data_IF_455709095619
#
_entry.id   IF_455709095619
#
_cell.length_a   1.000
_cell.length_b   1.000
_cell.length_c   1.000
_cell.angle_alpha   90.00
_cell.angle_beta   90.00
_cell.angle_gamma   90.00
#
_symmetry.space_group_name_H-M   'P 1'
#
loop_
_entity.id
_entity.type
_entity.pdbx_description
1 polymer ?
#
# COMPACT_ATOMS: atom_id res chain seq x y z
N UNK A 1 14.90 42.02 -15.80
CA UNK A 1 13.98 41.93 -16.98
C UNK A 1 14.85 41.10 -18.17
N UNK A 2 14.03 40.42 -18.51
CA UNK A 2 14.01 39.76 -19.80
C UNK A 2 14.61 40.39 -20.92
N UNK A 3 16.50 40.03 -21.15
CA UNK A 3 16.80 40.29 -22.50
C UNK A 3 17.09 39.77 -23.47
N UNK A 4 16.64 38.20 -23.29
CA UNK A 4 16.63 37.65 -24.49
C UNK A 4 15.67 36.09 -23.78
N UNK A 5 14.85 35.78 -25.12
CA UNK A 5 14.26 34.25 -24.87
C UNK A 5 14.00 33.56 -26.27
N UNK A 6 14.40 32.27 -26.08
CA UNK A 6 13.89 31.20 -27.51
C UNK A 6 13.55 30.28 -27.00
N UNK A 7 13.24 29.40 -27.95
CA UNK A 7 12.46 28.01 -27.93
C UNK A 7 13.84 27.79 -28.39
N UNK A 8 14.52 26.56 -27.72
CA UNK A 8 15.70 25.91 -27.95
C UNK A 8 15.34 24.38 -28.69
N UNK A 9 14.32 23.97 -27.87
CA UNK A 9 14.16 22.52 -27.89
C UNK A 9 12.45 22.02 -27.02
N UNK A 10 12.29 20.77 -27.82
CA UNK A 10 10.75 20.40 -27.25
C UNK A 10 10.66 18.69 -27.87
N UNK A 11 10.32 18.22 -26.51
CA UNK A 11 10.53 16.57 -26.65
C UNK A 11 9.09 16.35 -25.78
N UNK A 12 8.27 15.15 -26.35
CA UNK A 12 7.65 14.08 -25.85
C UNK A 12 7.74 13.39 -24.95
N UNK A 13 7.71 13.57 -24.07
CA UNK A 13 7.51 12.15 -22.37
C UNK A 13 5.98 11.55 -22.16
N UNK A 14 5.91 10.79 -22.15
CA UNK A 14 4.81 9.87 -21.27
C UNK A 14 3.77 10.94 -21.42
N UNK A 15 3.03 10.75 -22.83
CA UNK A 15 1.86 12.16 -23.17
C UNK A 15 1.84 13.43 -22.02
N UNK A 16 3.42 13.97 -22.07
CA UNK A 16 3.39 15.36 -21.67
C UNK A 16 4.36 16.16 -22.89
N UNK A 17 4.40 16.88 -23.48
CA UNK A 17 5.06 18.10 -24.22
C UNK A 17 5.65 18.86 -23.43
N UNK A 18 7.48 18.63 -23.07
CA UNK A 18 8.46 20.17 -22.44
C UNK A 18 8.88 20.58 -23.34
N UNK A 19 8.45 21.73 -23.76
CA UNK A 19 9.20 22.71 -23.98
C UNK A 19 10.36 23.41 -23.48
N UNK A 20 12.11 23.88 -23.87
CA UNK A 20 12.68 24.06 -23.32
C UNK A 20 13.31 25.62 -23.72
N UNK A 21 13.26 26.47 -22.97
CA UNK A 21 13.34 28.09 -23.78
C UNK A 21 14.58 28.15 -23.19
N UNK A 22 15.31 29.00 -23.55
CA UNK A 22 16.62 29.82 -23.23
C UNK A 22 16.52 30.61 -22.91
N UNK A 23 16.56 31.54 -21.55
CA UNK A 23 15.87 32.68 -21.22
C UNK A 23 17.12 33.64 -20.53
N UNK A 24 17.46 34.72 -21.10
CA UNK A 24 18.44 35.69 -20.24
C UNK A 24 17.98 36.88 -19.71
N UNK A 25 18.37 37.18 -18.33
CA UNK A 25 17.96 38.26 -17.86
C UNK A 25 19.24 38.87 -17.71
N UNK A 26 18.89 40.33 -17.28
CA UNK A 26 20.18 41.61 -16.89
C UNK A 26 21.43 40.71 -15.72
N UNK A 27 21.41 39.61 -15.07
CA UNK A 27 21.84 39.14 -13.98
C UNK A 27 22.17 37.70 -14.94
N UNK A 28 21.33 37.21 -14.71
CA UNK A 28 21.01 35.35 -15.09
C UNK A 28 20.68 34.70 -16.27
N UNK A 29 21.05 33.44 -17.05
CA UNK A 29 20.77 33.12 -17.86
C UNK A 29 20.09 31.34 -17.16
N UNK A 30 18.78 30.99 -17.86
CA UNK A 30 17.71 30.50 -17.20
C UNK A 30 17.45 29.07 -18.38
N UNK A 31 17.49 28.16 -18.31
CA UNK A 31 16.45 26.69 -18.58
C UNK A 31 15.11 26.87 -18.25
N UNK A 32 14.24 27.50 -19.35
CA UNK A 32 12.99 27.66 -18.54
C UNK A 32 12.14 26.56 -19.24
N UNK A 33 11.42 25.26 -18.62
CA UNK A 33 10.90 24.12 -19.30
C UNK A 33 9.27 23.78 -19.02
N UNK A 34 8.84 23.67 -19.79
CA UNK A 34 7.49 24.14 -19.79
C UNK A 34 6.49 22.21 -19.07
N UNK A 35 5.45 21.78 -18.75
CA UNK A 35 5.03 20.40 -18.99
C UNK A 35 4.73 20.26 -17.54
N UNK A 36 4.91 21.42 -16.63
CA UNK A 36 5.40 21.35 -14.90
C UNK A 36 6.05 22.48 -14.45
N UNK A 37 5.67 23.24 -15.12
CA UNK A 37 6.66 24.84 -15.91
C UNK A 37 7.76 24.98 -14.46
N UNK A 38 9.16 25.15 -14.58
CA UNK A 38 10.32 25.15 -13.73
C UNK A 38 11.43 25.94 -14.29
N UNK A 39 12.00 26.25 -13.60
CA UNK A 39 13.00 27.15 -13.99
C UNK A 39 14.54 26.78 -13.27
N UNK A 40 15.58 26.22 -13.99
CA UNK A 40 16.79 25.76 -13.95
C UNK A 40 18.00 26.56 -13.99
N UNK A 41 18.74 27.47 -13.26
CA UNK A 41 19.87 28.37 -13.38
C UNK A 41 20.78 27.77 -14.42
N UNK A 42 20.95 27.86 -15.62
CA UNK A 42 22.72 27.58 -16.31
C UNK A 42 23.96 27.76 -15.32
N UNK A 43 24.04 28.36 -14.85
CA UNK A 43 25.45 28.26 -13.84
C UNK A 43 25.27 27.15 -13.12
N UNK A 44 24.12 26.34 -12.33
CA UNK A 44 23.85 24.56 -11.95
C UNK A 44 23.69 23.85 -12.94
N UNK A 45 23.05 23.90 -13.72
CA UNK A 45 22.93 23.19 -15.09
C UNK A 45 23.35 23.42 -16.31
N UNK A 46 24.45 23.40 -16.13
CA UNK A 46 24.94 24.22 -17.77
C UNK A 46 25.02 23.30 -19.60
N UNK A 47 24.14 22.36 -18.85
CA UNK A 47 23.87 21.54 -20.11
C UNK A 47 22.10 21.54 -20.06
N UNK A 48 21.66 21.83 -21.75
CA UNK A 48 20.23 21.58 -21.69
C UNK A 48 19.46 20.21 -20.94
N UNK A 49 20.13 19.12 -22.02
CA UNK A 49 20.21 17.82 -21.80
C UNK A 49 19.81 17.46 -20.33
N UNK A 50 21.00 18.01 -19.27
CA UNK A 50 21.17 17.67 -17.98
C UNK A 50 19.42 18.18 -17.27
N UNK A 51 19.34 19.51 -17.46
CA UNK A 51 17.96 20.47 -16.98
C UNK A 51 17.05 19.62 -17.74
N UNK A 52 17.04 18.64 -18.54
CA UNK A 52 15.69 18.79 -19.12
C UNK A 52 15.71 16.94 -18.78
N UNK A 53 16.27 16.47 -18.66
CA UNK A 53 16.56 15.25 -17.54
C UNK A 53 16.27 15.18 -16.65
N UNK A 54 16.35 16.27 -15.63
CA UNK A 54 16.17 16.10 -13.99
C UNK A 54 14.99 17.06 -13.92
N UNK A 55 14.62 17.78 -14.62
CA UNK A 55 12.92 18.07 -14.93
C UNK A 55 11.94 17.06 -15.35
N UNK A 56 12.10 15.96 -16.33
CA UNK A 56 11.61 14.88 -16.33
C UNK A 56 11.34 14.26 -15.54
N UNK A 57 12.29 13.76 -14.48
CA UNK A 57 13.00 12.72 -13.80
C UNK A 57 12.05 13.19 -12.36
N UNK A 58 12.19 14.71 -12.02
CA UNK A 58 11.11 15.26 -10.98
C UNK A 58 9.47 15.47 -11.04
N UNK A 59 9.02 15.47 -12.69
CA UNK A 59 7.82 15.52 -12.86
C UNK A 59 7.07 13.58 -12.75
N UNK A 60 7.80 13.26 -13.06
CA UNK A 60 7.84 11.41 -12.84
C UNK A 60 8.06 11.05 -11.49
N UNK A 61 8.64 11.56 -10.41
CA UNK A 61 8.37 11.06 -9.44
C UNK A 61 7.39 12.18 -8.16
N UNK A 62 7.11 13.26 -8.65
CA UNK A 62 5.89 13.75 -7.50
C UNK A 62 4.63 12.97 -7.60
N UNK A 63 3.67 12.31 -8.70
CA UNK A 63 3.28 11.87 -8.32
C UNK A 63 3.12 10.62 -8.26
N UNK A 64 4.09 10.05 -7.82
CA UNK A 64 4.63 8.59 -7.12
C UNK A 64 4.99 8.72 -5.67
N UNK A 65 5.04 10.38 -5.33
CA UNK A 65 5.49 9.79 -4.02
C UNK A 65 4.06 10.50 -3.20
N UNK A 66 3.22 11.64 -3.86
CA UNK A 66 1.97 11.64 -3.86
C UNK A 66 0.68 10.07 -3.28
N UNK A 67 0.91 9.58 -4.08
CA UNK A 67 0.43 8.14 -4.23
C UNK A 67 0.89 7.55 -3.02
N UNK A 68 1.90 7.20 -3.33
CA UNK A 68 3.29 6.26 -2.34
C UNK A 68 2.28 7.17 -0.72
N UNK A 69 2.67 8.33 -0.16
CA UNK A 69 2.05 9.24 0.94
C UNK A 69 0.42 8.36 1.17
N UNK A 70 -0.24 8.88 0.12
CA UNK A 70 -1.89 8.28 0.45
C UNK A 70 -2.07 7.07 0.70
N UNK A 71 -1.28 6.02 0.09
CA UNK A 71 -1.31 4.89 0.50
C UNK A 71 -0.65 4.00 1.49
N UNK A 72 0.28 4.63 2.02
CA UNK A 72 1.04 4.80 3.48
C UNK A 72 -0.25 4.83 4.34
N UNK A 73 -0.89 6.27 4.54
CA UNK A 73 -1.89 7.12 5.34
C UNK A 73 -2.92 5.98 5.19
N UNK A 74 -3.18 5.28 4.19
CA UNK A 74 -4.45 4.48 4.59
C UNK A 74 -3.97 3.08 5.26
N UNK A 75 -2.73 2.94 5.52
CA UNK A 75 -2.19 1.18 5.53
C UNK A 75 -2.08 1.68 7.05
N UNK A 76 -1.65 2.95 7.24
CA UNK A 76 -0.81 3.37 8.91
C UNK A 76 -1.78 2.72 10.14
N UNK A 77 -3.36 2.10 10.03
CA UNK A 77 -4.18 1.92 10.77
C UNK A 77 -3.47 0.53 11.33
N UNK A 78 -3.52 -0.28 9.27
CA UNK A 78 -3.03 -1.78 9.97
C UNK A 78 -2.04 -1.66 10.21
N UNK A 79 -0.64 -0.67 10.90
CA UNK A 79 0.42 -1.57 11.14
C UNK A 79 0.37 -2.43 12.41
N UNK A 80 -0.47 -2.38 13.36
CA UNK A 80 -0.16 -3.85 14.30
C UNK A 80 -0.51 -4.97 13.94
N UNK A 81 -1.55 -5.19 12.61
CA UNK A 81 -1.86 -6.34 11.74
C UNK A 81 -0.86 -7.08 11.29
N UNK A 82 0.03 -6.17 10.82
CA UNK A 82 1.19 -6.38 9.84
C UNK A 82 2.40 -7.15 11.11
N UNK A 83 2.44 -6.55 12.17
CA UNK A 83 3.29 -6.93 13.01
C UNK A 83 2.93 -8.12 13.63
N UNK A 84 1.66 -8.56 13.75
CA UNK A 84 1.22 -9.64 13.73
C UNK A 84 0.94 -10.95 12.90
N UNK A 85 1.08 -10.44 11.83
CA UNK A 85 1.81 -10.89 10.36
C UNK A 85 3.49 -11.60 10.84
N UNK A 86 3.95 -10.37 10.94
CA UNK A 86 5.65 -11.06 11.27
C UNK A 86 5.91 -11.76 12.14
N UNK A 87 5.27 -11.54 12.95
CA UNK A 87 5.36 -12.59 14.34
C UNK A 87 4.78 -13.83 14.06
N UNK A 88 4.02 -14.05 13.76
CA UNK A 88 3.46 -15.74 12.81
C UNK A 88 4.35 -16.06 11.85
N UNK A 89 4.85 -15.23 11.40
CA UNK A 89 6.12 -15.70 10.23
C UNK A 89 7.45 -15.93 10.74
N UNK A 90 7.48 -15.30 11.56
CA UNK A 90 8.93 -15.86 12.54
C UNK A 90 8.66 -16.87 13.21
N UNK A 91 7.17 -17.13 13.76
CA UNK A 91 7.07 -18.32 14.60
C UNK A 91 7.02 -19.81 13.59
N UNK A 92 6.14 -19.60 11.89
CA UNK A 92 7.06 -20.49 11.51
C UNK A 92 8.50 -20.80 11.30
N UNK A 93 9.77 -20.32 10.99
CA UNK A 93 10.66 -19.98 10.58
C UNK A 93 11.57 -20.80 11.79
N UNK A 94 10.89 -20.65 13.34
CA UNK A 94 11.20 -21.49 14.97
C UNK A 94 11.07 -22.44 14.82
N UNK A 95 9.75 -22.85 14.34
CA UNK A 95 8.41 -24.20 14.35
C UNK A 95 9.33 -25.44 13.62
N UNK A 96 9.46 -26.71 15.36
CA UNK A 96 10.31 -27.33 14.56
C UNK A 96 10.00 -28.25 15.06
N UNK A 97 8.59 -28.62 15.98
CA UNK A 97 7.62 -29.63 16.50
C UNK A 97 6.38 -29.12 16.34
N UNK A 98 5.28 -30.17 17.44
CA UNK A 98 3.95 -30.00 17.36
C UNK A 98 3.27 -28.68 17.64
N UNK A 99 4.06 -28.27 18.89
CA UNK A 99 4.07 -27.14 19.66
C UNK A 99 4.06 -25.81 18.93
N UNK A 100 5.53 -25.74 18.48
CA UNK A 100 5.55 -24.78 17.81
C UNK A 100 4.44 -24.62 16.61
N UNK A 101 4.18 -25.23 15.92
CA UNK A 101 3.28 -25.38 15.21
C UNK A 101 1.90 -25.16 15.12
N UNK A 102 1.34 -24.81 16.37
CA UNK A 102 0.42 -24.79 17.32
C UNK A 102 0.51 -23.37 17.38
N UNK A 103 1.37 -22.87 18.06
CA UNK A 103 2.09 -21.72 18.14
C UNK A 103 1.41 -20.55 16.80
N UNK A 104 1.79 -21.11 16.20
CA UNK A 104 1.95 -20.82 14.58
C UNK A 104 0.33 -20.62 14.29
N UNK A 105 -0.63 -21.41 14.51
CA UNK A 105 -2.30 -21.82 14.71
C UNK A 105 -2.22 -20.03 15.16
N UNK A 106 -1.70 -20.00 16.76
CA UNK A 106 -2.47 -18.69 17.70
C UNK A 106 -2.32 -17.16 17.01
N UNK A 107 -0.47 -17.53 16.83
CA UNK A 107 -0.36 -16.25 16.10
C UNK A 107 -1.07 -15.97 14.97
N UNK A 108 -1.49 -16.56 14.10
CA UNK A 108 -2.14 -16.31 13.05
C UNK A 108 -3.73 -16.13 13.36
N UNK A 109 -4.46 -16.31 13.93
CA UNK A 109 -5.68 -16.62 14.72
C UNK A 109 -5.19 -14.56 15.55
N UNK A 110 -4.21 -14.45 16.38
CA UNK A 110 -4.42 -13.03 16.82
C UNK A 110 -3.97 -12.05 16.04
N UNK A 111 -3.47 -12.33 14.64
CA UNK A 111 -3.29 -10.95 13.05
C UNK A 111 -4.29 -11.32 12.96
N UNK A 112 -5.49 -12.01 12.74
CA UNK A 112 -7.00 -11.89 12.15
C UNK A 112 -7.98 -11.41 13.08
N UNK A 113 -7.73 -11.13 14.61
CA UNK A 113 -8.59 -10.49 15.35
C UNK A 113 -7.90 -9.10 15.42
N UNK A 114 -6.69 -8.80 15.47
CA UNK A 114 -6.37 -7.60 15.32
C UNK A 114 -6.74 -7.12 13.81
N UNK A 115 -6.98 -7.61 12.83
CA UNK A 115 -7.51 -6.97 11.44
C UNK A 115 -8.83 -6.51 12.09
N UNK A 116 -10.12 -7.31 12.32
CA UNK A 116 -10.84 -7.13 13.01
C UNK A 116 -11.41 -6.39 14.13
N UNK A 117 -10.02 -6.22 15.05
CA UNK A 117 -10.30 -4.65 15.73
C UNK A 117 -9.80 -3.28 14.86
N UNK A 118 -9.03 -3.24 14.08
CA UNK A 118 -8.98 -2.42 13.46
C UNK A 118 -10.06 -1.76 12.47
N UNK A 119 -10.39 -2.65 11.78
CA UNK A 119 -11.89 -2.70 11.16
C UNK A 119 -12.65 -1.71 11.74
N UNK A 120 -13.27 -2.63 13.18
CA UNK A 120 -14.02 -2.15 14.17
C UNK A 120 -13.70 -0.60 14.74
N UNK A 121 -12.28 0.06 15.21
CA UNK A 121 -12.37 0.80 15.30
C UNK A 121 -12.17 2.37 13.94
N UNK A 122 -11.90 1.65 13.03
CA UNK A 122 -11.81 2.50 11.70
C UNK A 122 -13.22 3.56 11.07
N UNK A 123 -14.67 2.35 11.47
CA UNK A 123 -15.76 2.29 11.02
C UNK A 123 -16.66 3.10 12.22
N UNK A 124 -17.95 3.46 11.40
CA UNK A 124 -18.65 3.79 12.33
C UNK A 124 -19.99 2.90 11.97
N UNK A 125 -19.92 1.78 13.15
CA UNK A 125 -21.49 0.97 12.79
C UNK A 125 -22.25 1.59 13.40
N UNK A 126 -23.71 1.31 13.20
CA UNK A 126 -24.84 1.85 13.50
C UNK A 126 -25.98 1.64 14.11
N UNK A 127 -25.38 -0.43 13.78
CA UNK A 127 -26.63 -1.02 14.89
C UNK A 127 -25.41 -1.49 15.73
N UNK A 128 -26.42 -2.37 16.58
CA UNK A 128 -25.88 -3.06 17.32
C UNK A 128 -24.57 -4.41 17.35
N UNK A 129 -23.54 -3.71 17.47
CA UNK A 129 -21.99 -4.19 16.93
C UNK A 129 -21.97 -5.81 17.61
N UNK A 130 -21.71 -6.96 17.20
CA UNK A 130 -21.44 -8.09 18.03
C UNK A 130 -20.40 -8.01 18.67
N UNK A 131 -20.27 -8.95 19.41
CA UNK A 131 -19.40 -9.19 20.26
C UNK A 131 -18.04 -9.06 19.61
N UNK A 132 -16.88 -8.32 20.21
CA UNK A 132 -15.49 -7.77 20.09
C UNK A 132 -15.05 -9.45 19.03
N UNK A 133 -14.75 -10.52 20.00
CA UNK A 133 -14.28 -11.25 19.72
C UNK A 133 -15.13 -12.55 18.50
N UNK A 134 -16.58 -12.03 18.35
CA UNK A 134 -17.32 -13.26 17.25
C UNK A 134 -16.54 -12.62 15.77
N UNK A 135 -15.96 -13.41 15.59
CA UNK A 135 -15.06 -13.13 13.91
C UNK A 135 -15.76 -13.22 12.81
N UNK A 136 -16.77 -14.37 12.86
CA UNK A 136 -17.40 -14.53 11.45
C UNK A 136 -18.47 -13.26 11.57
N UNK A 137 -19.42 -12.90 12.53
CA UNK A 137 -19.91 -11.79 12.75
C UNK A 137 -19.61 -10.60 11.91
N UNK A 138 -18.41 -9.83 12.08
CA UNK A 138 -17.54 -9.15 12.34
C UNK A 138 -17.48 -9.62 10.89
N UNK A 139 -16.55 -10.46 10.16
CA UNK A 139 -16.56 -10.57 8.91
C UNK A 139 -17.48 -10.04 7.93
N UNK A 140 -18.69 -10.73 7.83
CA UNK A 140 -20.22 -10.57 7.57
C UNK A 140 -20.21 -9.20 7.06
N UNK A 141 -20.38 -8.15 8.70
CA UNK A 141 -20.30 -6.83 8.58
C UNK A 141 -19.37 -5.92 7.69
N UNK A 142 -18.07 -6.64 7.95
CA UNK A 142 -16.77 -6.07 7.30
C UNK A 142 -17.31 -6.01 5.44
N UNK A 143 -17.37 -7.24 5.00
CA UNK A 143 -17.58 -7.69 3.61
C UNK A 143 -18.51 -6.83 2.83
N UNK A 144 -19.96 -6.79 4.05
CA UNK A 144 -20.94 -6.04 3.27
C UNK A 144 -20.81 -4.63 3.18
N UNK A 145 -19.99 -3.59 4.20
CA UNK A 145 -19.55 -2.36 4.35
C UNK A 145 -18.43 -2.09 3.15
N UNK A 146 -17.74 -3.25 2.86
CA UNK A 146 -16.67 -2.60 1.73
C UNK A 146 -16.85 -3.03 0.48
N UNK A 147 -17.74 -3.90 -0.07
CA UNK A 147 -18.47 -4.21 -1.27
C UNK A 147 -19.64 -4.35 -1.14
N UNK A 148 -20.31 -3.07 -1.09
CA UNK A 148 -21.90 -2.77 -1.04
C UNK A 148 -22.13 -2.97 -2.24
N UNK A 149 -24.14 -3.36 -2.49
CA UNK A 149 -24.55 -3.66 -3.94
C UNK A 149 -24.77 -5.20 -4.43
N UNK A 150 -25.42 -5.45 -5.03
CA UNK A 150 -25.69 -6.73 -5.81
C UNK A 150 -24.62 -6.88 -6.96
N UNK A 151 -23.82 -6.01 -7.83
CA UNK A 151 -22.63 -6.29 -8.56
C UNK A 151 -21.41 -6.50 -7.76
N UNK A 152 -21.24 -6.71 -5.93
CA UNK A 152 -19.85 -7.17 -6.06
C UNK A 152 -20.49 -8.54 -5.03
N UNK A 153 -21.86 -8.74 -5.17
CA UNK A 153 -22.34 -10.12 -4.25
C UNK A 153 -21.01 -11.37 -4.36
N UNK A 154 -20.54 -11.86 -6.04
CA UNK A 154 -19.28 -12.36 -5.72
C UNK A 154 -18.07 -12.30 -5.27
N UNK A 155 -17.69 -11.16 -5.42
CA UNK A 155 -16.29 -10.58 -4.69
C UNK A 155 -16.29 -10.71 -2.99
N UNK A 156 -17.74 -10.56 -2.49
CA UNK A 156 -17.66 -10.35 -1.63
C UNK A 156 -17.88 -11.72 -0.90
N UNK A 157 -18.39 -12.55 -1.52
CA UNK A 157 -18.55 -13.79 -1.11
C UNK A 157 -17.41 -14.89 -1.44
N UNK A 158 -16.23 -14.27 -2.24
CA UNK A 158 -14.97 -14.56 -2.15
C UNK A 158 -14.15 -14.14 -1.22
N UNK A 159 -14.12 -12.87 -1.19
CA UNK A 159 -13.26 -12.24 0.59
C UNK A 159 -13.83 -13.10 1.51
N UNK A 160 -15.18 -13.17 2.01
CA UNK A 160 -15.59 -13.63 3.03
C UNK A 160 -15.39 -15.45 3.49
N UNK A 161 -15.07 -15.91 2.18
CA UNK A 161 -15.03 -17.44 1.82
C UNK A 161 -12.90 -17.41 2.40
N UNK A 162 -12.61 -16.38 2.15
CA UNK A 162 -10.85 -16.32 2.24
C UNK A 162 -10.54 -16.09 3.64
N UNK A 163 -11.38 -15.39 4.40
CA UNK A 163 -11.16 -14.51 6.03
C UNK A 163 -11.86 -15.99 6.78
N UNK A 164 -13.10 -16.43 6.41
CA UNK A 164 -14.06 -18.05 7.04
C UNK A 164 -12.44 -19.00 7.09
N UNK A 165 -11.72 -19.01 5.49
CA UNK A 165 -10.85 -20.23 5.41
C UNK A 165 -9.72 -19.96 6.34
N UNK A 166 -9.02 -18.96 6.18
CA UNK A 166 -7.69 -18.51 7.41
C UNK A 166 -8.26 -18.44 8.58
N UNK A 167 -9.21 -18.24 9.34
CA UNK A 167 -9.89 -17.99 11.03
C UNK A 167 -10.03 -20.12 11.15
N UNK A 168 -10.25 -20.42 10.52
CA UNK A 168 -11.22 -21.44 10.76
C UNK A 168 -9.64 -22.48 10.61
N UNK A 169 -8.73 -22.56 9.71
CA UNK A 169 -7.22 -23.12 9.22
C UNK A 169 -6.69 -22.77 10.87
N UNK A 170 -6.73 -21.44 11.25
CA UNK A 170 -5.82 -20.89 12.16
C UNK A 170 -6.37 -21.64 13.55
N UNK A 171 -7.70 -21.77 13.47
CA UNK A 171 -8.09 -23.07 14.59
C UNK A 171 -8.17 -23.94 14.96
N UNK A 172 -8.21 -25.08 13.87
CA UNK A 172 -7.77 -26.10 13.83
C UNK A 172 -6.11 -26.61 13.92
N UNK A 173 -5.30 -25.72 13.31
CA UNK A 173 -3.83 -25.95 13.23
C UNK A 173 -3.72 -25.56 15.37
N UNK A 174 -4.06 -24.77 16.01
CA UNK A 174 -3.86 -24.42 17.49
C UNK A 174 -3.99 -25.61 17.94
N UNK A 175 -5.18 -26.21 17.66
CA UNK A 175 -5.65 -27.82 18.33
C UNK A 175 -5.54 -28.64 17.85
N UNK A 176 -4.81 -28.86 17.10
CA UNK A 176 -4.29 -30.15 15.84
C UNK A 176 -3.54 -30.81 17.00
N UNK A 177 -3.47 -32.38 16.51
CA UNK A 177 -2.45 -33.24 17.78
C UNK A 177 -1.87 -33.79 16.08
N UNK A 178 -1.84 -33.53 15.16
CA UNK A 178 -0.61 -34.08 13.73
C UNK A 178 -0.52 -33.18 12.54
N UNK A 179 -0.59 -31.97 13.53
CA UNK A 179 0.02 -30.66 12.63
C UNK A 179 1.60 -30.84 12.16
N UNK A 180 1.75 -30.56 10.70
CA UNK A 180 3.14 -30.70 10.45
C UNK A 180 3.60 -29.07 10.36
N UNK A 181 4.96 -28.72 9.65
CA UNK A 181 4.98 -27.87 9.31
C UNK A 181 4.32 -27.10 7.60
N UNK A 182 4.28 -28.35 7.33
CA UNK A 182 3.11 -27.52 6.03
C UNK A 182 2.22 -26.99 6.29
N UNK A 183 1.51 -27.60 7.62
CA UNK A 183 0.18 -26.99 7.99
C UNK A 183 0.17 -25.56 8.51
N UNK A 184 1.88 -25.02 9.06
CA UNK A 184 1.89 -24.42 9.73
C UNK A 184 2.23 -22.88 8.55
N UNK A 185 3.29 -23.43 7.35
CA UNK A 185 3.35 -22.62 6.26
C UNK A 185 2.08 -21.85 5.96
N UNK A 186 1.62 -23.07 5.28
CA UNK A 186 -0.24 -22.97 5.02
C UNK A 186 -0.96 -22.12 5.22
N UNK A 187 -1.21 -22.09 7.07
CA UNK A 187 -1.63 -21.13 7.60
C UNK A 187 -1.71 -19.52 7.89
N UNK A 188 0.01 -19.05 7.71
CA UNK A 188 0.48 -18.09 7.43
C UNK A 188 0.18 -17.25 6.31
N UNK A 189 -0.16 -18.36 4.85
CA UNK A 189 0.13 -17.98 3.52
C UNK A 189 -1.45 -17.65 3.18
N UNK A 190 -2.03 -17.65 4.44
CA UNK A 190 -3.81 -17.58 3.96
C UNK A 190 -4.09 -16.25 5.24
#
# INVERSE_FOLDING_TARGET
DVTFMQKVYSEAVINARHDVWDIHTNKDRWWVITGGTNLYSQEQYPNMDLALTFHVGLILRIPRRQKQQEDDQRILPFGPVFEKIEEAGTAVTQAHNLAGYQAVGVRCREALLELIGVAQDVAIWTDTPPQRANFRAWTEIICNDLLPGDTNKERRGALKGALESAWTFSNWLTHSKSATWLDADMAHSL
#
